data_IF_134768077556
#
_entry.id   IF_134768077556
#
_cell.length_a   1.000
_cell.length_b   1.000
_cell.length_c   1.000
_cell.angle_alpha   90.00
_cell.angle_beta   90.00
_cell.angle_gamma   90.00
#
_symmetry.space_group_name_H-M   'P 1'
#
loop_
_entity.id
_entity.type
_entity.pdbx_description
1 polymer ?
#
# COMPACT_ATOMS: atom_id res chain seq x y z
N UNK A 1 0.94 -16.66 -12.91
CA UNK A 1 -0.53 -16.75 -12.45
C UNK A 1 -0.46 -14.95 -11.92
N UNK A 2 -1.61 -14.59 -11.83
CA UNK A 2 -1.30 -13.04 -11.46
C UNK A 2 -2.51 -13.19 -10.53
N UNK A 3 -2.81 -11.52 -9.37
CA UNK A 3 -3.79 -11.26 -8.71
C UNK A 3 -4.21 -9.62 -9.23
N UNK A 4 -4.66 -9.09 -8.63
CA UNK A 4 -5.34 -7.69 -7.90
C UNK A 4 -5.56 -7.87 -7.08
N UNK A 5 -5.03 -6.56 -6.13
CA UNK A 5 -5.49 -6.21 -4.76
C UNK A 5 -6.05 -4.63 -4.77
N UNK A 6 -7.24 -4.74 -4.10
CA UNK A 6 -7.66 -2.58 -4.14
C UNK A 6 -7.90 -2.90 -2.54
N UNK A 7 -7.61 -1.42 -2.26
CA UNK A 7 -7.39 -0.99 -0.82
C UNK A 7 -6.97 -0.10 -0.46
N UNK A 8 -6.55 0.31 0.67
CA UNK A 8 -6.10 1.53 0.97
C UNK A 8 -4.22 1.29 1.61
N UNK A 9 -3.36 1.78 1.10
CA UNK A 9 -2.26 1.77 1.23
C UNK A 9 -1.70 2.67 2.49
N UNK A 10 -0.74 1.97 3.44
CA UNK A 10 -0.12 2.28 4.15
C UNK A 10 1.83 1.52 4.58
N UNK A 11 2.43 2.16 5.23
CA UNK A 11 3.68 1.98 5.06
C UNK A 11 4.07 0.84 6.04
N UNK A 12 4.96 0.03 5.86
CA UNK A 12 5.12 -1.17 6.85
C UNK A 12 5.81 -0.57 8.00
N UNK A 13 6.34 0.39 8.10
CA UNK A 13 6.61 1.42 9.53
C UNK A 13 5.22 1.97 10.32
N UNK A 14 4.25 2.07 9.65
CA UNK A 14 2.50 2.19 10.46
C UNK A 14 2.01 0.85 11.10
N UNK A 15 2.41 -0.24 9.60
CA UNK A 15 1.70 -1.50 9.79
C UNK A 15 2.73 -2.21 11.52
N UNK A 16 3.53 -1.74 11.23
CA UNK A 16 4.10 -2.66 12.72
C UNK A 16 4.09 -2.37 13.65
N UNK A 17 2.92 -0.91 14.18
CA UNK A 17 2.68 0.26 15.03
C UNK A 17 1.28 -0.09 15.75
N UNK A 18 0.77 -0.73 15.03
CA UNK A 18 -0.80 -0.72 15.16
C UNK A 18 -1.34 -2.33 15.08
N UNK A 19 -2.34 -2.41 16.17
CA UNK A 19 -2.91 -4.18 16.21
C UNK A 19 -3.86 -4.04 14.78
N UNK A 20 -3.83 -5.72 14.53
CA UNK A 20 -4.76 -6.25 13.10
C UNK A 20 -5.75 -5.47 13.15
N UNK A 21 -6.32 -5.60 14.34
CA UNK A 21 -8.04 -5.10 14.13
C UNK A 21 -8.12 -3.45 14.32
N UNK A 22 -7.37 -3.02 13.93
CA UNK A 22 -7.05 -0.88 13.65
C UNK A 22 -6.33 -0.83 12.53
N UNK A 23 -6.24 -2.12 11.71
CA UNK A 23 -4.90 -1.43 10.13
C UNK A 23 -5.91 -0.82 9.87
N UNK A 24 -7.36 -1.28 9.33
CA UNK A 24 -8.32 -0.61 8.30
C UNK A 24 -8.84 0.70 8.78
N UNK A 25 -9.01 0.91 9.66
CA UNK A 25 -8.88 2.48 10.17
C UNK A 25 -8.27 3.58 10.09
N UNK A 26 -7.21 2.55 10.78
CA UNK A 26 -5.46 3.65 10.36
C UNK A 26 -5.14 3.53 8.57
N UNK A 27 -5.47 2.87 7.97
CA UNK A 27 -5.14 3.10 6.28
C UNK A 27 -5.93 4.04 6.36
N UNK A 28 -7.48 4.30 6.61
CA UNK A 28 -8.50 5.14 6.14
C UNK A 28 -7.95 6.51 6.19
N UNK A 29 -7.19 6.80 7.25
CA UNK A 29 -6.34 7.71 8.08
C UNK A 29 -5.16 7.96 7.99
N UNK A 30 -4.37 6.93 6.86
CA UNK A 30 -2.93 7.41 6.95
C UNK A 30 -3.48 8.37 5.67
N UNK A 31 -2.02 9.21 6.25
CA UNK A 31 -1.93 10.93 5.37
C UNK A 31 -0.92 10.62 4.05
N UNK A 32 -1.44 11.54 2.93
CA UNK A 32 -0.40 11.35 2.28
C UNK A 32 1.53 11.58 2.65
N UNK A 33 1.74 12.81 3.43
CA UNK A 33 3.05 13.16 4.15
C UNK A 33 3.24 11.96 4.79
N UNK A 34 2.64 11.24 5.36
CA UNK A 34 2.92 10.26 6.02
C UNK A 34 3.42 9.04 5.51
N UNK A 35 3.00 8.56 4.56
CA UNK A 35 3.74 7.67 3.19
C UNK A 35 4.99 8.34 2.51
N UNK A 36 4.54 9.78 2.61
CA UNK A 36 6.27 10.04 1.98
C UNK A 36 7.37 10.37 2.38
N UNK A 37 7.20 9.96 4.09
CA UNK A 37 8.05 10.26 5.43
C UNK A 37 9.16 9.57 4.42
N UNK A 38 10.65 9.86 4.30
CA UNK A 38 12.01 9.15 4.05
C UNK A 38 11.95 7.22 4.60
N UNK A 39 11.62 7.26 6.04
CA UNK A 39 11.68 6.51 6.96
C UNK A 39 10.28 5.29 6.09
N UNK A 40 8.93 5.60 5.80
CA UNK A 40 8.04 5.14 5.07
C UNK A 40 8.79 4.37 4.38
N UNK A 41 9.20 5.08 2.99
CA UNK A 41 9.53 5.01 1.76
C UNK A 41 10.35 3.85 1.48
N UNK A 42 11.52 4.01 3.21
CA UNK A 42 12.59 2.98 3.15
C UNK A 42 11.84 1.69 3.92
N UNK A 43 10.47 1.65 4.45
CA UNK A 43 10.02 0.56 5.38
C UNK A 43 8.94 -0.44 4.47
N UNK A 44 9.09 0.48 3.16
CA UNK A 44 8.00 -0.25 1.72
C UNK A 44 6.49 0.19 2.29
N UNK A 45 5.68 -0.85 1.91
CA UNK A 45 4.02 -0.76 1.53
C UNK A 45 3.15 -2.02 1.83
N UNK A 46 1.99 -1.69 2.47
CA UNK A 46 1.06 -2.77 2.52
C UNK A 46 -0.38 -2.18 2.15
N UNK A 47 -1.41 -2.75 1.32
CA UNK A 47 -2.42 -3.07 1.02
C UNK A 47 -3.83 -3.75 1.78
N UNK A 48 -4.30 -2.77 2.72
CA UNK A 48 -5.70 -2.65 3.95
C UNK A 48 -6.86 -3.42 3.06
N UNK A 49 -7.09 -4.57 2.44
CA UNK A 49 -8.93 -3.97 2.14
C UNK A 49 -9.68 -3.76 2.55
N UNK A 50 -10.88 -3.56 1.84
CA UNK A 50 -12.15 -3.34 3.08
C UNK A 50 -12.73 -4.52 4.01
N UNK A 51 -12.03 -5.73 3.75
CA UNK A 51 -12.32 -7.02 4.34
C UNK A 51 -11.76 -7.36 5.63
N UNK A 52 -10.74 -5.86 5.82
CA UNK A 52 -9.59 -6.09 6.98
C UNK A 52 -8.43 -6.89 6.38
N UNK A 53 -7.94 -7.29 5.51
CA UNK A 53 -6.97 -8.04 5.09
C UNK A 53 -5.73 -7.23 4.66
N UNK A 54 -4.79 -7.76 4.74
CA UNK A 54 -3.37 -7.00 4.91
C UNK A 54 -2.43 -7.86 4.30
N UNK A 55 -2.09 -6.95 2.94
CA UNK A 55 -1.09 -7.90 1.77
C UNK A 55 0.06 -6.94 2.04
N UNK A 56 1.45 -6.84 2.30
CA UNK A 56 2.57 -6.64 2.27
C UNK A 56 3.30 -6.27 0.50
N UNK A 57 3.68 -5.50 0.04
CA UNK A 57 4.12 -5.48 -0.98
C UNK A 57 5.80 -6.30 -1.00
N UNK A 58 6.05 -6.41 -2.43
CA UNK A 58 7.81 -6.48 -2.73
C UNK A 58 8.01 -4.97 -2.88
N UNK A 59 9.38 -5.23 -2.74
CA UNK A 59 10.10 -4.35 -2.71
C UNK A 59 9.55 -3.40 -4.13
N UNK A 60 9.75 -3.94 -5.45
CA UNK A 60 9.39 -3.78 -6.76
C UNK A 60 8.00 -2.47 -6.76
N UNK A 61 7.48 -2.73 -5.70
CA UNK A 61 6.16 -1.82 -5.45
C UNK A 61 6.60 -0.59 -5.08
N UNK A 62 7.49 0.03 -4.43
CA UNK A 62 7.60 1.00 -3.31
C UNK A 62 7.90 2.07 -4.26
N UNK A 63 8.57 2.26 -5.21
CA UNK A 63 9.19 3.52 -5.94
C UNK A 63 7.57 3.78 -6.96
N UNK A 64 6.94 2.84 -7.62
CA UNK A 64 5.37 2.50 -7.64
C UNK A 64 4.15 3.51 -7.00
N UNK A 65 4.23 3.07 -5.96
CA UNK A 65 3.66 3.43 -4.44
C UNK A 65 3.78 4.90 -4.40
N UNK A 66 4.94 5.36 -4.16
CA UNK A 66 5.51 7.19 -4.40
C UNK A 66 5.34 7.48 -5.21
N UNK A 67 5.09 6.92 -6.33
CA UNK A 67 5.07 7.88 -7.46
C UNK A 67 3.14 8.23 -8.16
N UNK A 68 2.51 7.28 -7.31
CA UNK A 68 1.18 7.67 -7.38
C UNK A 68 0.67 8.15 -6.49
N UNK A 69 1.38 8.21 -5.14
CA UNK A 69 0.33 8.70 -3.80
C UNK A 69 1.77 10.51 -3.50
N UNK A 70 2.77 10.49 -4.39
CA UNK A 70 2.85 11.99 -4.79
C UNK A 70 1.81 12.55 -5.85
N UNK A 71 1.64 12.19 -6.64
CA UNK A 71 0.46 12.35 -8.01
C UNK A 71 -0.95 12.26 -7.17
N UNK A 72 -0.97 12.26 -6.24
CA UNK A 72 -2.76 11.66 -5.77
C UNK A 72 -2.99 13.28 -4.75
N UNK A 73 -4.36 13.84 -5.62
CA UNK A 73 -4.81 15.04 -4.51
C UNK A 73 -5.76 14.10 -3.66
N UNK A 74 -5.81 13.26 -3.02
CA UNK A 74 -6.53 12.11 -1.90
C UNK A 74 -5.29 12.67 -0.63
N UNK A 75 -5.60 13.28 0.18
CA UNK A 75 -5.20 13.78 1.33
C UNK A 75 -4.41 12.67 2.23
N UNK A 76 -5.44 11.77 2.77
CA UNK A 76 -5.65 10.80 3.05
C UNK A 76 -6.64 9.51 3.19
N UNK A 77 -6.60 8.51 3.36
CA UNK A 77 -7.04 7.31 3.03
C UNK A 77 -7.18 6.57 1.37
N UNK A 78 -5.62 6.74 0.65
CA UNK A 78 -5.15 6.79 -0.77
C UNK A 78 -5.69 5.34 -0.79
N UNK A 79 -6.52 5.01 -1.91
CA UNK A 79 -6.78 3.93 -2.27
C UNK A 79 -6.14 3.11 -3.60
N UNK A 80 -5.28 2.55 -3.89
CA UNK A 80 -4.65 1.41 -4.58
C UNK A 80 -5.24 0.39 -5.15
N UNK A 81 -5.46 0.19 -6.39
CA UNK A 81 -5.39 -1.07 -6.82
C UNK A 81 -3.90 -1.50 -7.40
N UNK A 82 -4.05 -2.49 -7.07
CA UNK A 82 -1.99 -3.06 -7.46
C UNK A 82 -3.03 -4.32 -8.17
N UNK A 83 -1.53 -4.62 -9.20
CA UNK A 83 -1.46 -5.84 -9.85
C UNK A 83 -0.14 -6.56 -9.82
N UNK A 84 -0.39 -8.06 -9.61
CA UNK A 84 0.52 -8.78 -9.21
C UNK A 84 0.50 -10.11 -10.04
N UNK A 85 1.94 -10.79 -10.28
CA UNK A 85 2.32 -11.45 -10.97
C UNK A 85 3.26 -12.52 -10.59
N UNK A 86 2.97 -14.08 -10.51
CA UNK A 86 3.67 -14.48 -9.69
C UNK A 86 5.07 -14.78 -10.71
N UNK A 87 6.43 -14.55 -9.90
CA UNK A 87 7.67 -14.44 -10.50
C UNK A 87 7.98 -15.60 -9.39
N UNK A 88 8.83 -16.95 -10.18
CA UNK A 88 9.20 -17.71 -9.46
C UNK A 88 8.17 -18.51 -8.10
N UNK A 89 8.59 -18.19 -7.07
CA UNK A 89 8.15 -18.78 -6.29
C UNK A 89 7.08 -17.10 -5.35
N UNK A 90 7.57 -16.37 -5.87
CA UNK A 90 7.18 -14.88 -5.22
C UNK A 90 6.13 -14.29 -6.13
N UNK A 91 5.19 -13.39 -5.21
CA UNK A 91 4.08 -12.58 -5.99
C UNK A 91 4.71 -11.23 -5.84
N UNK A 92 5.27 -10.59 -7.20
CA UNK A 92 5.87 -9.52 -7.99
C UNK A 92 4.97 -8.41 -8.13
N UNK A 93 5.08 -7.05 -7.75
CA UNK A 93 3.63 -6.04 -8.27
C UNK A 93 4.56 -5.38 -9.61
N UNK A 94 3.70 -5.45 -10.68
CA UNK A 94 3.64 -4.83 -11.93
C UNK A 94 3.04 -3.64 -12.16
N UNK A 95 1.79 -3.10 -11.24
CA UNK A 95 1.56 -2.13 -11.62
C UNK A 95 0.48 -1.41 -10.55
N UNK A 96 0.46 -0.57 -10.22
CA UNK A 96 0.23 0.28 -8.86
C UNK A 96 -0.82 1.49 -9.77
N UNK A 97 -1.78 1.69 -9.26
CA UNK A 97 -2.90 2.69 -9.72
C UNK A 97 -3.74 3.39 -8.49
N UNK A 98 -4.09 4.78 -8.27
CA UNK A 98 -4.99 5.21 -7.59
C UNK A 98 -6.44 4.82 -7.78
N UNK A 99 -7.34 4.46 -6.98
CA UNK A 99 -8.49 4.80 -7.83
C UNK A 99 -9.78 5.73 -6.46
N UNK A 100 -10.23 6.59 -7.16
CA UNK A 100 -10.96 7.15 -6.97
C UNK A 100 -12.55 6.82 -6.27
#
# INVERSE_FOLDING_TARGET
MSETLEGYVIDVGCIRKNSRGELLEKARTHTRECALMGHCIESGYGIVTEDDRLTVLDSEATPKVVDEVEASDTQSGIRLRVQRERSDEAMETTDVREVT
#
